data_IF_145075565859
#
_entry.id   IF_145075565859
#
_cell.length_a   1.000
_cell.length_b   1.000
_cell.length_c   1.000
_cell.angle_alpha   90.00
_cell.angle_beta   90.00
_cell.angle_gamma   90.00
#
_symmetry.space_group_name_H-M   'P 1'
#
loop_
_entity.id
_entity.type
_entity.pdbx_description
1 polymer ?
#
# COMPACT_ATOMS: atom_id res chain seq x y z
N UNK A 1 -34.94 15.52 36.55
CA UNK A 1 -33.31 15.05 35.91
C UNK A 1 -33.72 14.18 34.62
N UNK A 2 -33.96 13.79 33.54
CA UNK A 2 -34.68 12.43 32.81
C UNK A 2 -33.23 11.71 32.43
N UNK A 3 -33.31 10.48 32.35
CA UNK A 3 -32.75 9.35 32.18
C UNK A 3 -32.55 8.79 30.90
N UNK A 4 -32.47 9.35 30.17
CA UNK A 4 -32.97 9.00 28.94
C UNK A 4 -31.72 9.42 27.72
N UNK A 5 -30.35 9.74 27.99
CA UNK A 5 -29.66 10.00 27.08
C UNK A 5 -28.79 9.06 26.52
N UNK A 6 -28.74 7.90 26.14
CA UNK A 6 -27.55 6.78 25.21
C UNK A 6 -29.18 5.70 24.72
N UNK A 7 -30.00 5.56 23.93
CA UNK A 7 -29.97 4.62 22.83
C UNK A 7 -29.99 5.23 21.36
N UNK A 8 -28.98 5.60 20.83
CA UNK A 8 -28.43 5.25 19.54
C UNK A 8 -28.74 3.72 19.28
N UNK A 9 -29.93 3.99 18.70
CA UNK A 9 -30.09 2.32 17.20
C UNK A 9 -30.26 0.89 18.39
N UNK A 10 -31.39 0.65 18.83
CA UNK A 10 -31.53 -0.89 18.99
C UNK A 10 -31.78 -2.05 18.49
N UNK A 11 -31.56 -1.63 16.93
CA UNK A 11 -31.66 -2.48 15.71
C UNK A 11 -30.44 -2.69 14.77
N UNK A 12 -28.76 -1.79 15.37
CA UNK A 12 -27.95 -2.35 14.77
C UNK A 12 -26.77 -3.42 15.73
N UNK A 13 -27.47 -4.66 15.36
CA UNK A 13 -26.95 -5.34 16.11
C UNK A 13 -26.12 -6.35 15.66
N UNK A 14 -24.49 -6.16 15.86
CA UNK A 14 -23.47 -6.86 14.65
C UNK A 14 -23.74 -8.06 15.35
N UNK A 15 -24.23 -8.86 13.93
CA UNK A 15 -24.80 -10.09 14.37
C UNK A 15 -23.02 -11.14 14.44
N UNK A 16 -22.15 -10.61 13.64
CA UNK A 16 -20.89 -10.93 14.56
C UNK A 16 -20.23 -11.23 15.06
N UNK A 17 -21.25 -10.47 16.54
CA UNK A 17 -20.81 -10.41 17.51
C UNK A 17 -21.29 -11.92 18.33
N UNK A 18 -21.76 -12.65 18.13
CA UNK A 18 -22.56 -14.07 18.02
C UNK A 18 -22.46 -14.87 17.54
N UNK A 19 -21.39 -15.38 16.61
CA UNK A 19 -21.06 -16.16 15.98
C UNK A 19 -19.90 -16.97 16.59
N UNK A 20 -19.95 -18.51 16.44
CA UNK A 20 -19.28 -19.44 17.61
C UNK A 20 -18.38 -19.33 16.88
N UNK A 21 -18.41 -19.26 15.53
CA UNK A 21 -17.03 -18.85 14.31
C UNK A 21 -16.39 -17.29 14.74
N UNK A 22 -14.99 -17.44 15.24
CA UNK A 22 -14.48 -16.60 15.92
C UNK A 22 -14.41 -15.18 14.47
N UNK A 23 -14.56 -14.11 14.51
CA UNK A 23 -14.60 -13.26 13.23
C UNK A 23 -12.74 -13.58 12.60
N UNK A 24 -13.37 -14.08 11.26
CA UNK A 24 -12.37 -14.14 10.63
C UNK A 24 -11.62 -13.20 10.24
N UNK A 25 -10.79 -12.53 10.76
CA UNK A 25 -10.00 -11.41 9.84
C UNK A 25 -9.48 -11.64 9.08
N UNK A 26 -10.16 -11.77 7.51
CA UNK A 26 -9.57 -12.03 6.35
C UNK A 26 -8.58 -10.76 5.92
N UNK A 27 -7.43 -10.70 6.90
CA UNK A 27 -6.15 -10.27 6.01
C UNK A 27 -5.85 -10.96 5.63
N UNK A 28 -6.39 -11.40 4.44
CA UNK A 28 -5.70 -12.72 3.13
C UNK A 28 -4.96 -12.06 2.61
N UNK A 29 -3.46 -11.87 3.24
CA UNK A 29 -2.54 -11.31 2.80
C UNK A 29 -1.90 -12.72 1.44
N UNK A 30 -2.71 -12.46 0.29
CA UNK A 30 -2.19 -12.71 -1.23
C UNK A 30 -1.15 -11.54 -1.23
N UNK A 31 0.18 -11.56 -1.52
CA UNK A 31 1.10 -10.68 -1.78
C UNK A 31 1.07 -10.41 -3.45
N UNK A 32 -0.11 -10.18 -3.70
CA UNK A 32 -0.19 -9.69 -4.74
C UNK A 32 0.21 -8.04 -4.77
N UNK A 33 1.04 -7.21 -5.65
CA UNK A 33 0.40 -5.85 -5.80
C UNK A 33 -0.55 -5.28 -5.88
N UNK A 34 -1.13 -4.26 -5.40
CA UNK A 34 -2.33 -3.93 -5.31
C UNK A 34 -2.49 -2.35 -6.14
N UNK A 35 -3.33 -2.08 -7.00
CA UNK A 35 -3.39 -0.33 -7.24
C UNK A 35 -3.82 0.70 -5.97
N UNK A 36 -2.67 1.56 -6.03
CA UNK A 36 -3.57 2.42 -4.62
C UNK A 36 -2.79 1.62 -4.09
N UNK A 37 -1.60 0.67 -3.56
CA UNK A 37 -0.75 0.81 -2.57
C UNK A 37 0.49 1.32 -2.59
N UNK A 38 1.03 1.64 -1.07
CA UNK A 38 2.21 2.40 -0.52
C UNK A 38 3.13 1.02 -0.17
N UNK A 39 4.25 1.12 -1.17
CA UNK A 39 5.23 -0.07 -0.41
C UNK A 39 6.88 1.10 -0.83
N UNK A 40 7.75 0.13 -0.14
CA UNK A 40 9.07 1.19 0.06
C UNK A 40 9.76 0.04 -0.74
N UNK A 41 10.61 0.68 -1.67
CA UNK A 41 11.64 0.22 -2.24
C UNK A 41 12.82 1.01 -2.62
N UNK A 42 13.71 -0.14 -2.90
CA UNK A 42 15.21 0.72 -3.14
C UNK A 42 15.35 0.63 -4.72
N UNK A 43 15.88 1.53 -5.14
CA UNK A 43 15.99 1.99 -6.78
C UNK A 43 17.51 1.19 -6.88
N UNK A 44 17.78 0.19 -8.11
CA UNK A 44 18.44 -0.79 -7.98
C UNK A 44 19.26 0.07 -9.56
N UNK A 45 18.67 0.53 -10.29
CA UNK A 45 18.93 0.96 -11.27
C UNK A 45 18.13 2.66 -12.39
N UNK A 46 18.35 2.90 -13.71
CA UNK A 46 17.73 3.69 -14.64
C UNK A 46 17.26 2.82 -15.86
N UNK A 47 16.51 3.33 -16.16
CA UNK A 47 15.98 2.62 -17.54
C UNK A 47 16.41 3.97 -18.15
N UNK A 48 16.38 3.65 -19.75
CA UNK A 48 16.95 4.49 -20.93
C UNK A 48 16.05 6.02 -20.99
N UNK A 49 14.84 6.04 -20.59
CA UNK A 49 14.15 7.04 -20.39
C UNK A 49 14.56 7.82 -19.08
N UNK A 50 15.57 7.63 -18.24
CA UNK A 50 15.80 8.59 -17.34
C UNK A 50 14.73 8.01 -15.89
N UNK A 51 14.04 6.98 -16.14
CA UNK A 51 13.12 6.64 -14.82
C UNK A 51 13.91 5.60 -13.68
N UNK A 52 13.42 5.22 -12.47
CA UNK A 52 13.99 4.68 -11.85
C UNK A 52 13.88 3.32 -11.99
N UNK A 53 13.96 2.47 -11.77
CA UNK A 53 13.88 1.04 -11.51
C UNK A 53 14.30 0.34 -10.71
N UNK A 54 13.14 -0.07 -9.70
CA UNK A 54 12.88 -1.57 -8.18
C UNK A 54 12.27 -2.22 -8.31
N UNK A 55 12.93 -3.45 -8.21
CA UNK A 55 12.42 -4.97 -7.83
C UNK A 55 11.75 -5.32 -6.76
N UNK A 56 10.53 -5.36 -6.30
CA UNK A 56 9.47 -6.13 -5.31
C UNK A 56 8.46 -7.06 -6.01
N UNK A 57 8.42 -7.95 -5.24
CA UNK A 57 7.94 -9.34 -5.45
C UNK A 57 7.91 -9.84 -6.62
N UNK A 58 8.98 -9.40 -7.44
CA UNK A 58 8.98 -10.13 -8.71
C UNK A 58 8.54 -9.11 -10.05
N UNK A 59 7.78 -7.80 -9.55
CA UNK A 59 7.65 -7.75 -10.21
C UNK A 59 8.67 -5.57 -10.48
N UNK A 60 8.86 -5.54 -12.33
CA UNK A 60 9.63 -4.06 -11.96
C UNK A 60 8.95 -3.06 -12.05
N UNK A 61 9.00 -2.22 -11.33
CA UNK A 61 8.56 -1.00 -11.13
C UNK A 61 9.07 0.06 -11.84
N UNK A 62 8.50 0.62 -12.08
CA UNK A 62 9.14 2.10 -12.96
C UNK A 62 8.57 2.97 -12.04
N UNK A 63 9.59 3.99 -11.39
CA UNK A 63 9.74 4.92 -10.38
C UNK A 63 9.96 6.42 -11.42
N UNK A 64 9.22 7.30 -11.98
CA UNK A 64 9.87 8.46 -12.19
C UNK A 64 10.67 9.15 -11.38
N UNK A 65 11.40 9.97 -11.56
CA UNK A 65 12.11 11.14 -10.75
C UNK A 65 12.88 10.56 -9.58
N UNK A 66 13.66 9.39 -10.04
CA UNK A 66 14.36 8.59 -8.58
C UNK A 66 15.75 8.20 -9.23
N UNK A 67 16.32 8.21 -8.54
CA UNK A 67 18.04 8.28 -8.41
C UNK A 67 18.27 7.12 -7.73
N UNK A 68 19.40 6.34 -8.60
CA UNK A 68 19.98 5.14 -7.61
C UNK A 68 20.42 5.12 -6.78
N UNK A 69 20.19 4.02 -5.94
CA UNK A 69 20.32 3.78 -4.54
C UNK A 69 19.74 4.98 -3.47
N UNK A 70 18.59 5.14 -4.24
CA UNK A 70 17.35 6.08 -2.98
C UNK A 70 16.42 4.98 -2.68
N UNK A 71 16.09 5.07 -1.34
CA UNK A 71 15.24 4.54 -0.68
C UNK A 71 14.01 4.99 -0.64
N UNK A 72 12.68 4.31 -1.40
CA UNK A 72 11.70 5.91 -1.96
C UNK A 72 10.13 4.61 -1.54
N UNK A 73 9.39 5.38 -1.04
CA UNK A 73 7.86 5.33 -0.61
C UNK A 73 7.03 5.48 -2.10
N UNK A 74 6.95 4.64 -2.79
CA UNK A 74 6.04 4.62 -3.81
C UNK A 74 4.33 4.16 -3.68
N UNK A 75 3.77 5.16 -4.38
CA UNK A 75 1.72 4.52 -4.55
C UNK A 75 1.69 4.03 -5.99
N UNK A 76 1.45 2.84 -5.94
CA UNK A 76 1.22 1.97 -7.54
C UNK A 76 0.44 2.96 -7.82
N UNK A 77 0.66 2.98 -9.50
CA UNK A 77 -0.49 4.27 -10.42
C UNK A 77 -1.43 2.95 -11.10
N UNK A 78 -0.50 1.71 -11.73
CA UNK A 78 -0.63 0.91 -12.85
C UNK A 78 0.08 -0.29 -12.98
N UNK A 79 -0.59 -1.43 -13.29
CA UNK A 79 -0.33 -2.57 -13.17
C UNK A 79 -0.67 -2.75 -14.46
N UNK A 80 0.97 -3.56 -15.43
CA UNK A 80 0.29 -4.00 -16.34
C UNK A 80 1.97 -5.76 -16.68
N UNK A 81 0.85 -6.35 -16.38
CA UNK A 81 1.47 -7.52 -15.81
C UNK A 81 2.90 -7.66 -15.15
N UNK A 82 3.88 -7.94 -15.36
CA UNK A 82 5.34 -7.28 -14.53
C UNK A 82 5.92 -6.17 -14.52
N UNK A 83 5.06 -5.35 -15.17
CA UNK A 83 5.78 -4.11 -15.36
C UNK A 83 4.91 -3.45 -14.88
N UNK A 84 5.19 -1.88 -13.67
CA UNK A 84 4.24 -0.97 -12.62
C UNK A 84 4.97 0.39 -12.60
N UNK A 85 3.82 0.80 -12.75
CA UNK A 85 4.03 2.40 -12.86
C UNK A 85 4.18 2.64 -11.17
N UNK A 86 4.85 3.56 -10.73
CA UNK A 86 4.68 4.02 -9.48
C UNK A 86 4.87 5.12 -9.03
N UNK A 87 4.65 6.52 -8.80
CA UNK A 87 4.58 7.30 -8.05
C UNK A 87 5.05 7.62 -6.68
N UNK A 88 6.30 8.57 -6.40
CA UNK A 88 6.71 8.96 -5.36
C UNK A 88 6.04 9.29 -4.48
N UNK A 89 5.65 9.19 -3.37
CA UNK A 89 4.97 9.69 -1.75
C UNK A 89 6.52 10.14 -0.81
N UNK A 90 7.24 9.58 -0.86
CA UNK A 90 7.76 10.12 0.43
C UNK A 90 9.26 9.39 -0.17
N UNK A 91 10.55 10.58 0.32
CA UNK A 91 11.74 9.64 0.28
C UNK A 91 12.42 9.62 1.63
N UNK A 92 12.80 8.80 1.70
CA UNK A 92 13.10 8.18 3.11
C UNK A 92 14.60 8.26 3.26
N UNK A 93 15.48 8.08 2.50
CA UNK A 93 17.14 8.23 2.36
C UNK A 93 17.21 9.07 0.90
N UNK A 94 17.65 10.17 1.35
CA UNK A 94 18.37 10.94 -0.17
C UNK A 94 20.11 10.93 0.13
N UNK A 95 21.00 10.68 -1.06
CA UNK A 95 22.13 10.99 -0.96
C UNK A 95 22.17 12.43 0.04
N UNK A 96 23.25 12.26 1.38
CA UNK A 96 23.51 13.63 1.99
C UNK A 96 25.17 13.77 1.23
N UNK A 97 25.23 14.97 0.59
CA UNK A 97 26.16 15.41 0.54
C UNK A 97 27.13 15.80 1.58
#
# INVERSE_FOLDING_TARGET
MTKYRRYESPYLVDLNKFSIYGSLSSNNHDKSLELGQEVTIDITDVDEDGRGLGNYLGYRIHVPKALVGERVKVKVIKIKGVEVIARIVKRLHGFQY
#
